data_IF_842543400578
#
_entry.id   IF_842543400578
#
_cell.length_a   1.000
_cell.length_b   1.000
_cell.length_c   1.000
_cell.angle_alpha   90.00
_cell.angle_beta   90.00
_cell.angle_gamma   90.00
#
_symmetry.space_group_name_H-M   'P 1'
#
loop_
_entity.id
_entity.type
_entity.pdbx_description
1 polymer ?
#
# COMPACT_ATOMS: atom_id res chain seq x y z
N UNK A 1 9.23 -29.25 24.45
CA UNK A 1 7.64 -28.48 24.35
C UNK A 1 7.63 -27.44 23.17
N UNK A 2 8.84 -26.81 22.87
CA UNK A 2 8.54 -25.93 21.59
C UNK A 2 8.32 -26.95 20.23
N UNK A 3 8.97 -27.88 20.34
CA UNK A 3 8.73 -28.55 19.05
C UNK A 3 7.80 -29.71 18.74
N UNK A 4 7.19 -29.63 19.64
CA UNK A 4 5.79 -29.92 19.53
C UNK A 4 4.91 -29.71 18.37
N UNK A 5 4.55 -28.22 19.24
CA UNK A 5 3.45 -27.68 18.37
C UNK A 5 4.08 -27.07 16.76
N UNK A 6 5.38 -27.35 16.74
CA UNK A 6 5.55 -27.03 15.37
C UNK A 6 5.54 -27.99 14.52
N UNK A 7 5.76 -29.14 15.13
CA UNK A 7 5.11 -30.97 13.98
C UNK A 7 3.81 -30.73 14.35
N UNK A 8 2.96 -30.40 15.09
CA UNK A 8 2.00 -30.15 14.89
C UNK A 8 0.98 -29.27 13.94
N UNK A 9 1.36 -28.29 13.70
CA UNK A 9 0.84 -27.11 12.51
C UNK A 9 1.53 -27.45 11.64
N UNK A 10 2.64 -28.12 11.11
CA UNK A 10 3.19 -28.29 9.89
C UNK A 10 2.18 -29.99 9.74
N UNK A 11 1.47 -30.77 10.69
CA UNK A 11 0.66 -31.92 10.24
C UNK A 11 -0.68 -31.53 9.81
N UNK A 12 -1.35 -30.35 10.66
CA UNK A 12 -2.30 -29.62 9.98
C UNK A 12 -2.45 -29.18 8.55
N UNK A 13 -1.39 -28.18 8.37
CA UNK A 13 -1.56 -27.71 6.94
C UNK A 13 -1.29 -28.83 6.26
N UNK A 14 -0.52 -29.55 6.51
CA UNK A 14 -0.50 -30.68 5.07
C UNK A 14 -1.47 -31.28 4.96
N UNK A 15 -2.73 -31.65 6.22
CA UNK A 15 -3.66 -32.08 6.07
C UNK A 15 -4.41 -30.89 4.73
N UNK A 16 -4.83 -30.07 5.47
CA UNK A 16 -5.53 -28.58 5.03
C UNK A 16 -5.04 -29.11 3.15
N UNK A 17 -3.91 -29.12 3.23
CA UNK A 17 -3.32 -29.07 1.48
C UNK A 17 -3.85 -30.40 0.83
N UNK A 18 -3.61 -31.70 1.73
CA UNK A 18 -4.24 -32.87 1.16
C UNK A 18 -5.90 -32.74 0.34
N UNK A 19 -6.30 -31.96 1.46
CA UNK A 19 -7.93 -32.03 1.22
C UNK A 19 -8.69 -31.10 0.08
N UNK A 20 -7.27 -29.75 -0.09
CA UNK A 20 -7.65 -29.07 -1.24
C UNK A 20 -7.23 -29.94 -2.40
N UNK A 21 -6.22 -30.41 -2.34
CA UNK A 21 -5.49 -30.98 -3.89
C UNK A 21 -6.61 -32.38 -3.74
N UNK A 22 -7.89 -32.84 -3.24
CA UNK A 22 -8.59 -34.15 -3.68
C UNK A 22 -10.10 -33.25 -4.13
N UNK A 23 -10.13 -32.07 -3.83
CA UNK A 23 -11.11 -31.33 -3.88
C UNK A 23 -11.92 -31.10 -5.29
N UNK A 24 -13.28 -31.07 -5.41
CA UNK A 24 -13.73 -31.47 -7.01
C UNK A 24 -13.21 -30.15 -7.96
N UNK A 25 -13.06 -28.52 -7.02
CA UNK A 25 -13.04 -27.46 -7.75
C UNK A 25 -11.47 -27.56 -7.41
N UNK A 26 -10.31 -27.71 -6.98
CA UNK A 26 -9.44 -28.06 -7.85
C UNK A 26 -8.92 -28.47 -8.76
N UNK A 27 -9.41 -30.50 -8.75
CA UNK A 27 -9.47 -30.73 -10.21
C UNK A 27 -9.78 -30.08 -11.48
N UNK A 28 -10.85 -29.59 -11.36
CA UNK A 28 -11.59 -28.55 -12.49
C UNK A 28 -11.10 -27.70 -13.08
N UNK A 29 -10.20 -26.95 -11.84
CA UNK A 29 -9.14 -25.41 -11.99
C UNK A 29 -8.53 -26.20 -13.25
N UNK A 30 -7.40 -27.37 -12.43
CA UNK A 30 -6.17 -28.19 -12.97
C UNK A 30 -6.68 -28.46 -14.40
N UNK A 31 -8.07 -29.05 -14.60
CA UNK A 31 -8.64 -29.28 -15.95
C UNK A 31 -8.46 -28.24 -17.25
N UNK A 32 -8.94 -26.69 -16.69
CA UNK A 32 -8.89 -25.64 -17.42
C UNK A 32 -8.16 -25.11 -17.59
N UNK A 33 -6.49 -25.41 -16.76
CA UNK A 33 -5.37 -24.70 -17.24
C UNK A 33 -4.79 -25.89 -18.25
N UNK A 34 -4.83 -26.94 -17.72
CA UNK A 34 -4.44 -28.19 -19.12
C UNK A 34 -5.33 -27.08 -20.43
N UNK A 35 -6.27 -27.30 -20.43
CA UNK A 35 -7.23 -26.50 -21.47
C UNK A 35 -6.55 -25.54 -22.53
N UNK A 36 -6.19 -24.37 -21.13
CA UNK A 36 -5.63 -23.40 -21.85
C UNK A 36 -4.09 -23.59 -22.00
N UNK A 37 -3.43 -24.08 -22.04
CA UNK A 37 -2.41 -24.57 -22.30
C UNK A 37 -2.09 -25.31 -23.96
N UNK A 38 -3.21 -26.41 -23.63
CA UNK A 38 -3.63 -27.16 -24.72
C UNK A 38 -4.12 -25.88 -26.02
N UNK A 39 -4.58 -24.70 -25.57
CA UNK A 39 -5.16 -23.38 -26.84
C UNK A 39 -4.05 -22.84 -26.68
N UNK A 40 -2.83 -23.12 -26.51
CA UNK A 40 -1.60 -22.27 -26.89
C UNK A 40 -1.64 -21.36 -25.79
N UNK A 41 -2.11 -20.87 -24.81
CA UNK A 41 -2.21 -20.43 -23.41
C UNK A 41 -0.69 -20.88 -22.40
N UNK A 42 -0.35 -19.98 -21.81
CA UNK A 42 0.27 -20.23 -20.37
C UNK A 42 -0.26 -20.48 -19.25
N UNK A 43 0.34 -21.84 -18.75
CA UNK A 43 0.29 -22.77 -17.46
C UNK A 43 0.52 -21.22 -16.08
N UNK A 44 -0.54 -21.29 -15.09
CA UNK A 44 -0.63 -20.55 -13.79
C UNK A 44 0.79 -20.79 -13.56
N UNK A 45 0.78 -22.14 -13.20
CA UNK A 45 1.82 -22.68 -12.37
C UNK A 45 3.18 -22.59 -12.97
N UNK A 46 3.38 -22.54 -13.84
CA UNK A 46 5.14 -22.11 -14.52
C UNK A 46 4.69 -20.44 -14.62
N UNK A 47 4.34 -19.26 -14.25
CA UNK A 47 4.41 -18.44 -14.30
C UNK A 47 5.20 -17.69 -13.19
N UNK A 48 6.69 -18.15 -13.02
CA UNK A 48 7.69 -18.07 -12.53
C UNK A 48 8.22 -16.82 -12.72
N UNK A 49 8.12 -15.79 -12.56
CA UNK A 49 8.82 -14.25 -12.92
C UNK A 49 10.73 -14.67 -12.93
N UNK A 50 10.65 -15.04 -14.34
CA UNK A 50 12.82 -15.02 -14.85
C UNK A 50 12.09 -13.71 -14.38
N UNK A 51 13.24 -13.23 -13.59
CA UNK A 51 13.84 -11.62 -13.38
C UNK A 51 15.00 -11.27 -14.46
N UNK A 52 14.87 -13.04 -15.37
CA UNK A 52 16.45 -12.58 -16.52
C UNK A 52 16.18 -12.07 -17.81
N UNK A 53 14.31 -11.78 -17.93
CA UNK A 53 13.63 -12.09 -19.16
C UNK A 53 13.87 -10.67 -19.71
N UNK A 54 14.13 -9.66 -19.00
CA UNK A 54 13.67 -7.90 -19.46
C UNK A 54 14.55 -7.44 -19.96
N UNK A 55 15.66 -8.53 -20.05
CA UNK A 55 16.99 -7.54 -20.52
C UNK A 55 18.18 -8.67 -21.24
N UNK A 56 17.20 -8.90 -22.75
CA UNK A 56 18.07 -9.22 -24.06
C UNK A 56 17.18 -9.26 -24.95
N UNK A 57 16.56 -8.29 -25.86
CA UNK A 57 15.47 -9.03 -27.04
C UNK A 57 16.37 -8.10 -27.98
N UNK A 58 17.38 -7.36 -28.70
CA UNK A 58 17.45 -6.89 -29.07
C UNK A 58 17.27 -7.52 -30.35
N UNK A 59 16.05 -7.75 -31.06
CA UNK A 59 15.36 -8.39 -32.17
C UNK A 59 14.76 -7.18 -33.36
N UNK A 60 15.75 -7.47 -34.12
CA UNK A 60 15.55 -6.63 -35.56
C UNK A 60 14.60 -7.23 -36.03
N UNK A 61 13.56 -6.54 -36.91
CA UNK A 61 12.57 -6.79 -37.25
C UNK A 61 11.23 -6.81 -36.99
N UNK A 62 10.32 -5.92 -35.90
CA UNK A 62 8.83 -6.07 -35.42
C UNK A 62 7.88 -5.05 -36.43
N UNK A 63 7.40 -5.16 -36.95
CA UNK A 63 6.71 -4.02 -37.93
C UNK A 63 6.09 -2.75 -36.68
N UNK A 64 6.44 -1.48 -37.00
CA UNK A 64 6.45 -0.33 -36.22
C UNK A 64 5.07 -0.76 -35.46
N UNK A 65 5.31 -1.15 -34.09
CA UNK A 65 4.08 -0.98 -32.74
C UNK A 65 3.66 0.33 -33.36
N UNK A 66 2.64 0.71 -33.73
CA UNK A 66 1.81 2.31 -33.32
C UNK A 66 2.23 3.12 -32.03
N UNK A 67 2.48 3.80 -31.95
CA UNK A 67 2.70 4.38 -30.38
C UNK A 67 1.60 4.24 -29.88
N UNK A 68 1.42 3.06 -29.25
CA UNK A 68 0.24 3.62 -28.28
C UNK A 68 0.07 4.62 -27.22
N UNK A 69 -0.81 5.51 -28.09
CA UNK A 69 -1.17 6.98 -27.94
C UNK A 69 -1.20 6.59 -25.98
N UNK A 70 -0.40 6.97 -24.94
CA UNK A 70 -0.87 6.53 -23.75
C UNK A 70 -2.02 7.24 -23.41
N UNK A 71 -3.30 7.36 -23.66
CA UNK A 71 -4.33 7.78 -23.46
C UNK A 71 -4.19 7.85 -21.76
N UNK A 72 -4.43 9.43 -21.60
CA UNK A 72 -3.46 10.09 -20.03
C UNK A 72 -4.59 9.30 -19.48
N UNK A 73 -4.48 8.38 -18.53
CA UNK A 73 -5.40 7.08 -17.63
C UNK A 73 -5.27 8.51 -16.77
N UNK A 74 -6.65 9.54 -16.28
CA UNK A 74 -6.40 10.39 -15.67
C UNK A 74 -6.67 9.77 -14.29
N UNK A 75 -5.56 9.46 -13.60
CA UNK A 75 -5.06 8.53 -12.07
C UNK A 75 -6.08 9.54 -11.17
N UNK A 76 -6.84 8.65 -10.82
CA UNK A 76 -7.47 9.06 -9.26
C UNK A 76 -6.88 9.38 -8.75
N UNK A 77 -6.70 10.84 -8.08
CA UNK A 77 -5.78 11.49 -7.11
C UNK A 77 -5.63 10.39 -6.09
N UNK A 78 -4.53 10.64 -5.41
CA UNK A 78 -4.03 9.30 -4.64
C UNK A 78 -4.84 10.04 -3.10
N UNK A 79 -5.35 9.13 -2.07
CA UNK A 79 -5.88 9.28 -0.67
C UNK A 79 -4.63 10.99 0.07
N UNK A 80 -3.78 10.27 -0.39
CA UNK A 80 -2.59 11.40 -0.07
C UNK A 80 -2.47 12.88 -0.56
N UNK A 81 -2.74 12.58 -1.91
CA UNK A 81 -2.95 14.23 -2.79
C UNK A 81 -3.92 14.53 -2.23
N UNK A 82 -5.27 14.02 -2.33
CA UNK A 82 -6.37 15.01 -1.55
C UNK A 82 -6.15 15.27 0.06
N UNK A 83 -5.40 14.82 0.89
CA UNK A 83 -5.08 14.79 2.29
C UNK A 83 -3.86 16.45 2.17
N UNK A 84 -3.00 15.95 1.07
CA UNK A 84 -2.34 17.41 0.71
C UNK A 84 -2.96 18.27 0.49
N UNK A 85 -4.17 18.16 -0.56
CA UNK A 85 -4.94 19.30 -1.14
C UNK A 85 -5.91 20.06 0.30
N UNK A 86 -6.28 19.06 1.28
CA UNK A 86 -7.25 19.57 2.96
C UNK A 86 -6.12 20.61 3.18
N UNK A 87 -4.97 19.87 3.97
CA UNK A 87 -4.04 20.14 4.59
C UNK A 87 -3.56 21.50 4.29
N UNK A 88 -3.41 21.57 3.01
CA UNK A 88 -3.10 23.08 2.35
C UNK A 88 -4.11 24.03 2.07
N UNK A 89 -5.55 24.04 1.76
CA UNK A 89 -6.56 24.93 2.20
C UNK A 89 -6.73 24.99 3.17
N UNK A 90 -6.55 24.36 4.75
CA UNK A 90 -6.39 24.24 5.59
C UNK A 90 -5.77 25.69 7.01
N UNK A 91 -4.07 25.70 5.86
CA UNK A 91 -3.41 26.75 6.23
C UNK A 91 -2.78 26.22 8.07
N UNK A 92 -2.86 25.02 8.45
CA UNK A 92 -2.98 24.89 9.78
C UNK A 92 -2.78 23.83 10.23
N UNK A 93 -2.05 22.94 11.20
CA UNK A 93 -1.80 21.91 11.77
C UNK A 93 -3.57 20.81 12.26
N UNK A 94 -3.92 19.95 11.78
CA UNK A 94 -5.25 19.70 12.02
C UNK A 94 -5.03 18.21 12.75
N UNK A 95 -5.86 18.18 13.43
CA UNK A 95 -6.02 16.28 14.40
C UNK A 95 -6.58 15.56 13.64
N UNK A 96 -6.04 14.37 13.70
CA UNK A 96 -6.55 13.18 12.46
C UNK A 96 -8.03 13.19 11.93
N UNK A 97 -8.89 13.47 13.13
CA UNK A 97 -9.86 13.46 13.01
C UNK A 97 -10.67 14.59 11.79
N UNK A 98 -10.20 15.95 12.10
CA UNK A 98 -10.69 16.82 11.34
C UNK A 98 -9.65 16.69 9.89
N UNK A 99 -8.66 15.89 10.09
CA UNK A 99 -8.09 15.64 9.09
C UNK A 99 -8.58 14.77 8.08
N UNK A 100 -9.20 14.12 8.43
CA UNK A 100 -10.04 12.88 7.98
C UNK A 100 -11.03 13.45 7.01
N UNK A 101 -11.99 14.35 7.77
CA UNK A 101 -13.42 15.18 7.45
C UNK A 101 -12.66 15.95 6.26
N UNK A 102 -11.59 16.53 6.42
CA UNK A 102 -10.94 17.65 4.98
C UNK A 102 -10.75 16.59 4.51
N UNK A 103 -10.25 15.55 4.34
CA UNK A 103 -9.66 14.89 3.35
C UNK A 103 -10.92 14.38 2.47
N UNK A 104 -11.70 13.83 3.30
CA UNK A 104 -13.14 13.25 2.51
C UNK A 104 -13.77 14.41 2.16
N UNK A 105 -13.82 16.01 2.21
CA UNK A 105 -14.55 16.70 1.71
C UNK A 105 -13.86 17.06 0.83
N UNK A 106 -12.57 16.76 0.19
CA UNK A 106 -11.82 16.70 -1.01
C UNK A 106 -12.03 15.62 -2.34
N UNK A 107 -13.02 14.70 -1.41
CA UNK A 107 -13.65 13.45 -2.44
C UNK A 107 -12.51 12.26 -2.34
N UNK A 108 -11.58 12.18 -1.17
CA UNK A 108 -11.36 10.91 -1.39
C UNK A 108 -12.62 9.80 -0.36
N UNK A 109 -12.51 8.84 -0.80
CA UNK A 109 -13.17 7.17 -0.73
C UNK A 109 -12.14 6.50 0.39
N UNK A 110 -12.52 6.61 1.77
CA UNK A 110 -11.60 6.20 2.42
C UNK A 110 -12.40 4.71 3.14
N UNK A 111 -12.24 3.38 2.40
CA UNK A 111 -13.33 2.28 2.88
C UNK A 111 -12.59 1.88 4.79
N UNK A 112 -13.95 0.77 5.17
CA UNK A 112 -13.45 0.28 6.14
C UNK A 112 -13.10 0.74 7.38
N UNK A 113 -12.49 0.58 8.04
CA UNK A 113 -11.96 1.62 8.98
C UNK A 113 -11.27 2.67 9.13
N UNK A 114 -11.76 3.83 8.47
CA UNK A 114 -11.67 5.25 7.76
C UNK A 114 -10.18 5.73 8.51
N UNK A 115 -10.61 5.53 10.41
CA UNK A 115 -9.74 6.55 10.66
C UNK A 115 -7.58 5.79 11.03
N UNK A 116 -8.16 4.24 10.90
CA UNK A 116 -7.17 3.36 11.21
C UNK A 116 -6.62 3.42 9.83
N UNK A 117 -7.22 2.91 8.65
CA UNK A 117 -5.88 3.45 7.28
C UNK A 117 -6.17 4.87 7.05
N UNK A 118 -6.50 5.80 7.11
CA UNK A 118 -6.49 7.05 7.08
C UNK A 118 -4.75 7.58 7.92
N UNK A 119 -4.62 6.72 8.65
CA UNK A 119 -3.37 7.34 9.87
C UNK A 119 -2.28 6.73 9.31
N UNK A 120 -2.69 5.13 8.67
CA UNK A 120 -1.34 4.35 8.11
C UNK A 120 -0.97 4.85 6.76
N UNK A 121 -2.10 5.41 6.27
CA UNK A 121 -1.61 5.99 4.89
C UNK A 121 -0.90 6.90 5.46
N UNK A 122 -1.13 8.03 5.70
CA UNK A 122 -0.31 9.09 6.14
C UNK A 122 1.22 8.79 7.03
N UNK A 123 1.30 7.95 7.86
CA UNK A 123 2.31 7.60 8.18
C UNK A 123 3.44 7.12 7.04
N UNK A 124 2.72 6.24 6.37
CA UNK A 124 4.14 5.98 5.28
C UNK A 124 4.31 7.07 4.19
N UNK A 125 3.63 8.20 3.86
CA UNK A 125 4.12 9.46 3.16
C UNK A 125 4.85 10.33 3.93
N UNK A 126 6.00 10.22 3.58
CA UNK A 126 6.93 11.20 4.09
C UNK A 126 6.68 12.52 4.00
N UNK A 127 5.48 13.57 3.01
CA UNK A 127 4.96 14.60 3.07
C UNK A 127 4.40 14.63 4.46
N UNK A 128 4.16 14.26 5.17
CA UNK A 128 3.03 14.32 6.24
C UNK A 128 3.94 14.31 7.72
N UNK A 129 4.05 14.99 9.01
CA UNK A 129 4.45 14.66 9.95
C UNK A 129 3.59 14.62 11.01
N UNK A 130 3.70 13.65 12.24
CA UNK A 130 2.88 14.23 13.43
C UNK A 130 3.54 15.26 14.23
N UNK A 131 2.55 16.04 14.50
CA UNK A 131 3.32 16.86 15.50
C UNK A 131 2.36 17.33 17.32
N UNK A 132 3.10 17.02 18.46
CA UNK A 132 2.16 17.05 19.49
C UNK A 132 1.96 18.11 19.96
N UNK A 133 0.91 18.86 20.28
CA UNK A 133 0.75 20.14 20.77
C UNK A 133 -0.84 19.79 21.75
N UNK A 134 -0.59 20.23 23.31
CA UNK A 134 -1.34 20.15 24.23
C UNK A 134 -2.22 19.05 24.03
N UNK A 135 -1.34 17.96 24.59
CA UNK A 135 -1.14 16.36 24.65
C UNK A 135 -1.87 15.66 23.38
N UNK A 136 -2.41 16.74 22.49
CA UNK A 136 -2.55 16.15 21.30
C UNK A 136 -1.91 15.74 20.15
N UNK A 137 -2.31 14.62 19.21
CA UNK A 137 -1.40 14.52 17.79
C UNK A 137 -2.28 15.64 16.59
N UNK A 138 -1.24 16.32 15.89
CA UNK A 138 -1.86 17.29 14.70
C UNK A 138 -0.97 16.88 13.51
N UNK A 139 -1.29 16.78 12.36
CA UNK A 139 -0.64 16.69 11.53
C UNK A 139 0.02 18.20 10.70
N UNK A 140 0.56 17.54 9.84
CA UNK A 140 1.76 18.58 9.32
C UNK A 140 2.50 18.37 8.10
N UNK A 141 3.09 19.59 7.29
CA UNK A 141 3.74 18.96 6.44
C UNK A 141 5.21 18.96 7.07
N UNK A 142 5.98 17.99 6.45
CA UNK A 142 7.08 17.66 7.07
C UNK A 142 8.41 18.77 6.40
N UNK A 143 8.40 19.34 5.68
CA UNK A 143 8.75 20.26 4.55
C UNK A 143 9.17 21.65 4.90
N UNK A 144 7.51 22.18 5.69
CA UNK A 144 6.90 23.31 6.01
C UNK A 144 7.42 24.08 7.91
N UNK A 145 7.77 25.06 8.01
CA UNK A 145 8.06 25.62 8.74
C UNK A 145 6.74 25.31 9.56
N UNK A 146 6.42 24.98 11.03
CA UNK A 146 5.57 24.91 11.47
C UNK A 146 4.86 26.12 12.38
N UNK A 147 3.69 26.33 12.13
CA UNK A 147 3.10 27.68 12.86
C UNK A 147 3.74 28.11 14.54
N UNK A 148 3.58 29.33 14.59
CA UNK A 148 4.65 29.97 15.89
C UNK A 148 3.88 29.08 16.94
N UNK A 149 2.45 28.73 17.26
CA UNK A 149 1.41 28.17 18.38
C UNK A 149 1.81 26.60 18.50
N UNK A 150 2.74 26.09 17.53
CA UNK A 150 2.91 25.00 17.74
C UNK A 150 4.22 24.81 17.72
N UNK A 151 4.99 25.77 18.00
CA UNK A 151 6.58 25.41 18.04
C UNK A 151 6.79 25.24 19.53
N UNK A 152 6.39 26.02 20.61
CA UNK A 152 6.82 25.86 21.81
C UNK A 152 6.84 24.23 22.46
N UNK A 153 6.43 23.34 22.14
CA UNK A 153 6.36 22.67 22.62
C UNK A 153 7.44 21.12 22.85
N UNK A 154 7.20 21.25 20.85
CA UNK A 154 8.55 20.30 19.85
C UNK A 154 10.08 20.54 20.04
N UNK A 155 10.23 21.91 20.98
CA UNK A 155 11.11 22.18 21.31
C UNK A 155 11.83 21.33 22.28
N UNK A 156 11.26 20.86 23.54
CA UNK A 156 11.57 20.52 24.65
C UNK A 156 11.30 19.04 24.87
N UNK A 157 11.18 18.37 23.60
CA UNK A 157 11.37 16.80 23.31
C UNK A 157 12.74 16.39 23.20
N UNK A 158 13.41 17.28 22.37
CA UNK A 158 14.15 17.38 21.14
C UNK A 158 15.60 17.80 21.95
N UNK A 159 15.56 18.71 23.38
CA UNK A 159 16.34 18.88 23.87
C UNK A 159 16.49 17.47 25.43
N UNK A 160 15.14 17.10 25.65
CA UNK A 160 15.92 15.93 26.71
C UNK A 160 16.28 14.08 26.07
N UNK A 161 16.15 14.33 25.13
CA UNK A 161 16.88 13.14 24.74
C UNK A 161 18.66 13.19 24.02
N UNK A 162 19.11 14.65 24.18
CA UNK A 162 20.53 14.76 24.35
C UNK A 162 20.99 14.37 25.48
N UNK A 163 20.69 14.31 26.68
CA UNK A 163 21.10 14.23 27.97
C UNK A 163 21.39 12.89 28.38
N UNK A 164 21.17 11.78 27.45
CA UNK A 164 21.04 10.69 28.10
C UNK A 164 22.14 9.71 26.91
#
# INVERSE_FOLDING_TARGET
>A
MATDYLSGTQLMRDKAWAEVLQSETYKAFVALDAAVVAMGGQSMDKAAPSAAAITSAHCVGWPPVMPVVRERIRRQPSHADMAWTALRKSGRPLSIGRFLEATIAEGAEIGGDQLANFRSTLSKDNRFQSVRHNSMYFWWFADEPLPLEFRNETQSAKLAGLLD
#
